data_IF_111438140416
#
_entry.id   IF_111438140416
#
_cell.length_a   1.000
_cell.length_b   1.000
_cell.length_c   1.000
_cell.angle_alpha   90.00
_cell.angle_beta   90.00
_cell.angle_gamma   90.00
#
_symmetry.space_group_name_H-M   'P 1'
#
loop_
_entity.id
_entity.type
_entity.pdbx_description
1 polymer ?
#
# COMPACT_ATOMS: atom_id res chain seq x y z
N UNK A 1 -0.18 14.43 -8.86
CA UNK A 1 0.72 14.51 -7.01
C UNK A 1 2.02 13.43 -6.93
N UNK A 2 3.07 13.71 -7.78
CA UNK A 2 4.10 12.80 -7.74
C UNK A 2 4.40 12.55 -6.04
N UNK A 3 4.98 11.76 -6.09
CA UNK A 3 5.75 10.88 -4.89
C UNK A 3 6.77 9.83 -4.87
N UNK A 4 8.09 9.68 -4.55
CA UNK A 4 8.91 8.99 -4.56
C UNK A 4 8.87 7.70 -3.44
N UNK A 5 8.32 6.01 -4.00
CA UNK A 5 7.88 5.20 -2.56
C UNK A 5 8.96 4.15 -2.70
N UNK A 6 9.05 3.72 -1.93
CA UNK A 6 9.54 2.64 -1.63
C UNK A 6 9.43 1.31 0.14
N UNK A 7 9.16 0.22 -0.97
CA UNK A 7 8.62 -0.57 -0.19
C UNK A 7 9.78 -1.32 1.06
N UNK A 8 10.36 -1.03 2.15
CA UNK A 8 11.08 -1.00 2.90
C UNK A 8 10.95 -2.74 3.48
N UNK A 9 9.58 -3.40 3.66
CA UNK A 9 9.98 -4.67 4.36
C UNK A 9 8.88 -5.28 3.68
N UNK A 10 8.32 -6.36 3.97
CA UNK A 10 7.14 -7.42 3.73
C UNK A 10 7.28 -8.43 4.54
N UNK A 11 7.02 -8.28 5.81
CA UNK A 11 6.75 -9.09 7.01
C UNK A 11 5.37 -9.94 7.23
N UNK A 12 5.36 -11.27 7.29
CA UNK A 12 4.62 -12.00 7.52
C UNK A 12 4.01 -11.97 9.51
N UNK A 13 2.98 -11.91 9.93
CA UNK A 13 2.54 -11.50 10.71
C UNK A 13 1.46 -13.07 11.18
N UNK A 14 1.17 -12.92 12.54
CA UNK A 14 0.24 -14.05 13.01
C UNK A 14 -0.99 -13.52 13.17
N UNK A 15 -2.14 -14.34 12.38
CA UNK A 15 -3.07 -13.98 12.69
C UNK A 15 -3.92 -13.52 14.77
N UNK A 16 -3.60 -13.77 15.24
CA UNK A 16 -2.98 -13.92 16.62
C UNK A 16 -3.19 -12.16 16.77
N UNK A 17 -2.05 -11.75 16.00
CA UNK A 17 -1.77 -10.28 16.39
C UNK A 17 -3.31 -9.74 16.40
N UNK A 18 -4.29 -10.16 15.29
CA UNK A 18 -5.54 -9.49 14.99
C UNK A 18 -6.86 -9.42 16.16
N UNK A 19 -6.41 -10.72 17.29
CA UNK A 19 -7.50 -11.23 18.44
C UNK A 19 -8.42 -9.80 18.85
N UNK A 20 -8.01 -8.91 18.79
CA UNK A 20 -8.86 -7.57 19.58
C UNK A 20 -9.41 -7.07 17.99
N UNK A 21 -9.90 -7.78 17.02
CA UNK A 21 -10.58 -6.82 15.89
C UNK A 21 -11.74 -8.41 15.36
N UNK A 22 -12.10 -7.68 14.75
CA UNK A 22 -13.61 -8.49 14.36
C UNK A 22 -12.63 -8.89 12.91
N UNK A 23 -12.26 -9.72 12.52
CA UNK A 23 -11.85 -10.47 11.45
C UNK A 23 -12.95 -11.32 10.58
N UNK A 24 -13.30 -10.79 9.35
CA UNK A 24 -14.30 -10.91 8.20
C UNK A 24 -14.52 -12.37 8.31
N UNK A 25 -15.11 -13.33 7.62
CA UNK A 25 -15.39 -14.57 7.92
C UNK A 25 -15.11 -15.19 6.23
N UNK A 26 -14.03 -16.24 6.61
CA UNK A 26 -13.35 -16.56 5.53
C UNK A 26 -11.35 -16.41 5.69
N UNK A 27 -11.71 -15.58 6.91
CA UNK A 27 -10.13 -15.24 6.80
C UNK A 27 -9.77 -15.60 8.32
N UNK A 28 -10.31 -16.24 8.92
CA UNK A 28 -10.04 -16.78 10.33
C UNK A 28 -8.51 -17.66 10.32
N UNK A 29 -8.20 -18.60 8.99
CA UNK A 29 -6.69 -18.94 8.99
C UNK A 29 -6.06 -17.91 8.15
N UNK A 30 -6.06 -16.76 7.84
CA UNK A 30 -5.95 -15.95 6.97
C UNK A 30 -4.30 -15.59 7.43
N UNK A 31 -2.78 -15.75 6.83
CA UNK A 31 -1.91 -14.70 7.12
C UNK A 31 -1.88 -13.50 6.98
N UNK A 32 -1.84 -12.85 8.01
CA UNK A 32 -1.12 -11.38 7.83
C UNK A 32 -0.14 -10.66 7.04
N UNK A 33 0.31 -9.58 6.56
CA UNK A 33 1.20 -8.84 5.84
C UNK A 33 1.45 -7.69 6.26
N UNK A 34 2.24 -7.19 6.34
CA UNK A 34 2.97 -5.93 7.16
C UNK A 34 3.49 -5.66 5.79
N UNK A 35 3.35 -4.25 5.06
CA UNK A 35 4.16 -3.47 3.68
C UNK A 35 4.42 -2.28 4.39
N UNK A 36 5.39 -2.61 5.18
CA UNK A 36 5.89 -1.07 5.77
C UNK A 36 6.58 -0.44 3.92
N UNK A 37 6.60 1.23 3.72
CA UNK A 37 7.34 1.93 2.95
C UNK A 37 7.23 3.17 3.74
N UNK A 38 8.39 4.00 2.72
CA UNK A 38 8.83 5.39 2.74
C UNK A 38 8.25 5.76 1.58
N UNK A 39 7.45 7.06 1.59
CA UNK A 39 7.43 8.04 0.71
C UNK A 39 8.27 9.53 0.88
N UNK A 40 8.02 10.09 -0.69
CA UNK A 40 8.73 11.62 -0.41
C UNK A 40 7.70 12.35 -1.17
N UNK A 41 7.46 13.75 -1.10
CA UNK A 41 6.73 14.26 -1.74
C UNK A 41 7.76 15.22 -2.82
N UNK A 42 7.81 14.44 -4.02
CA UNK A 42 8.53 14.89 -5.26
C UNK A 42 7.88 16.24 -6.27
N UNK A 43 7.03 16.56 -5.89
CA UNK A 43 6.24 17.85 -5.79
C UNK A 43 6.14 18.87 -5.50
N UNK A 44 6.06 20.25 -6.00
CA UNK A 44 5.69 21.06 -5.37
C UNK A 44 4.75 21.81 -4.42
N UNK A 45 3.40 21.02 -4.45
CA UNK A 45 2.38 21.10 -3.51
C UNK A 45 2.89 20.50 -2.25
N UNK A 46 2.09 21.34 -0.94
CA UNK A 46 2.25 20.00 0.17
C UNK A 46 1.28 19.31 -0.03
N UNK A 47 1.61 17.89 0.54
CA UNK A 47 0.61 16.96 1.00
C UNK A 47 0.37 16.53 2.34
N UNK A 48 0.28 17.87 2.21
CA UNK A 48 -0.88 17.90 3.85
C UNK A 48 -2.16 16.71 4.36
N UNK A 49 -2.10 15.87 5.11
CA UNK A 49 -3.32 15.09 5.34
C UNK A 49 -3.35 14.15 4.39
N UNK A 50 -2.28 14.23 2.84
CA UNK A 50 -2.23 13.11 1.95
C UNK A 50 -2.05 11.58 2.61
N UNK A 51 -2.84 10.56 2.34
CA UNK A 51 -2.62 9.00 3.14
C UNK A 51 -2.03 8.37 1.72
N UNK A 52 -1.27 7.58 1.49
CA UNK A 52 -0.78 6.58 0.64
C UNK A 52 -1.27 5.44 0.95
N UNK A 53 -2.30 4.93 0.39
CA UNK A 53 -3.19 3.68 0.81
C UNK A 53 -3.54 2.46 -0.83
N UNK A 54 -3.20 3.38 -1.80
CA UNK A 54 -3.38 3.04 -3.25
C UNK A 54 -2.29 1.49 -3.59
N UNK A 55 -1.92 0.83 -2.48
CA UNK A 55 -1.71 -0.78 -2.83
C UNK A 55 -2.59 -1.74 -3.25
N UNK A 56 -1.92 -3.00 -3.93
CA UNK A 56 -2.51 -3.83 -4.10
C UNK A 56 -1.55 -5.13 -4.07
N UNK A 57 -1.59 -6.31 -3.74
CA UNK A 57 -0.95 -7.78 -3.24
C UNK A 57 -1.06 -8.32 -4.11
N UNK A 58 -0.19 -9.60 -4.51
CA UNK A 58 -0.55 -10.81 -5.55
C UNK A 58 0.20 -11.75 -4.73
N UNK A 59 -0.89 -13.03 -4.83
CA UNK A 59 -0.52 -14.17 -4.18
C UNK A 59 0.64 -15.08 -5.16
N UNK A 60 1.13 -15.92 -4.59
CA UNK A 60 1.84 -17.18 -5.88
C UNK A 60 1.29 -17.18 -7.25
N UNK A 61 -0.08 -17.27 -7.63
CA UNK A 61 -1.16 -17.57 -8.56
C UNK A 61 -1.05 -16.47 -9.86
N UNK A 62 -0.62 -15.11 -9.04
CA UNK A 62 -1.44 -13.84 -9.39
C UNK A 62 -2.53 -13.33 -9.18
N UNK A 63 -3.20 -14.15 -8.30
CA UNK A 63 -4.84 -13.73 -7.89
C UNK A 63 -4.30 -12.02 -6.78
N UNK A 64 -5.09 -11.06 -7.15
CA UNK A 64 -5.13 -9.60 -6.14
C UNK A 64 -5.65 -10.03 -5.06
N UNK A 65 -4.98 -8.83 -4.15
CA UNK A 65 -5.15 -9.02 -2.82
C UNK A 65 -5.41 -7.96 -2.66
N UNK A 66 -6.59 -7.39 -2.12
CA UNK A 66 -6.73 -5.93 -1.45
C UNK A 66 -6.31 -5.92 -0.08
N UNK A 67 -5.40 -4.31 0.02
CA UNK A 67 -4.81 -4.18 1.60
C UNK A 67 -6.19 -3.95 2.58
N UNK A 68 -6.20 -4.24 3.52
CA UNK A 68 -7.68 -4.41 4.22
C UNK A 68 -7.33 -2.74 4.76
N UNK A 69 -8.39 -2.13 4.64
CA UNK A 69 -8.38 -0.62 5.32
C UNK A 69 -9.05 -0.29 6.03
N UNK A 70 -9.63 -1.17 6.60
CA UNK A 70 -11.08 -1.14 8.42
C UNK A 70 -10.61 -2.24 8.98
N UNK A 71 -9.79 -2.45 9.80
CA UNK A 71 -10.05 -2.81 11.22
C UNK A 71 -10.68 -2.86 12.27
N UNK A 72 -11.96 -2.64 12.89
CA UNK A 72 -12.68 -2.47 13.71
C UNK A 72 -12.51 -3.07 14.73
N UNK A 73 -12.04 -2.50 16.11
CA UNK A 73 -11.54 -3.14 17.78
C UNK A 73 -11.54 -2.34 18.62
N UNK A 74 -11.41 -2.72 19.48
CA UNK A 74 -11.63 -2.21 20.92
C UNK A 74 -10.67 -1.45 21.50
N UNK A 75 -9.49 -1.53 20.82
CA UNK A 75 -7.81 -0.77 20.92
C UNK A 75 -7.40 -0.29 19.35
N UNK A 76 -6.38 0.95 19.62
CA UNK A 76 -6.08 1.21 18.30
C UNK A 76 -4.85 -0.15 17.65
N UNK A 77 -4.66 -0.54 16.82
CA UNK A 77 -3.72 -1.13 16.06
C UNK A 77 -2.74 -0.68 16.21
N UNK A 78 -1.41 -0.92 16.54
CA UNK A 78 -0.22 -0.29 16.63
C UNK A 78 0.78 -0.78 15.60
N UNK A 79 0.52 -2.32 15.21
CA UNK A 79 1.49 -2.64 14.57
C UNK A 79 1.41 -2.18 13.26
N UNK A 80 0.67 -2.17 12.47
CA UNK A 80 0.82 -1.09 11.27
C UNK A 80 0.15 0.07 11.01
N UNK A 81 0.86 1.42 10.66
CA UNK A 81 0.07 2.41 10.90
C UNK A 81 -0.24 3.26 9.52
N UNK A 82 -0.71 4.09 9.16
CA UNK A 82 -0.57 4.78 7.95
C UNK A 82 -0.80 6.11 8.10
N UNK A 83 -0.57 6.63 9.51
CA UNK A 83 -1.08 8.61 9.64
C UNK A 83 -0.51 9.47 8.37
N UNK A 84 -1.59 9.50 8.13
CA UNK A 84 -1.05 10.78 7.14
C UNK A 84 -0.64 12.61 7.97
N UNK A 85 0.71 12.44 7.39
CA UNK A 85 1.11 13.68 7.94
C UNK A 85 0.35 15.05 7.97
N UNK A 86 0.63 15.82 8.94
CA UNK A 86 0.11 16.84 9.12
C UNK A 86 0.47 18.47 7.97
N UNK A 87 1.84 17.90 7.53
CA UNK A 87 2.13 18.70 6.22
C UNK A 87 3.35 17.61 5.51
N UNK A 88 3.61 17.65 4.64
CA UNK A 88 4.29 17.09 3.57
C UNK A 88 5.02 17.80 2.56
N UNK A 89 5.98 18.60 2.96
CA UNK A 89 6.45 20.17 1.66
C UNK A 89 7.53 18.82 0.93
N UNK A 90 7.37 19.51 -0.25
CA UNK A 90 8.71 19.57 -1.20
C UNK A 90 9.41 18.52 -0.73
N UNK A 91 10.39 17.33 -1.12
CA UNK A 91 11.57 16.46 -0.68
C UNK A 91 11.18 16.08 0.58
N UNK A 92 10.38 16.17 1.70
CA UNK A 92 9.93 15.96 2.63
C UNK A 92 9.60 14.47 2.49
N UNK A 93 9.69 13.64 3.67
CA UNK A 93 9.86 12.03 3.77
C UNK A 93 8.52 11.48 4.71
N UNK A 94 7.88 10.76 4.70
CA UNK A 94 7.03 10.12 5.57
C UNK A 94 6.90 8.77 5.43
N UNK A 95 6.59 7.90 6.63
CA UNK A 95 6.08 6.22 6.52
C UNK A 95 5.14 6.34 6.76
N UNK A 96 4.87 4.56 6.02
CA UNK A 96 3.11 4.36 6.34
C UNK A 96 3.78 2.71 5.91
N UNK A 97 2.20 1.72 6.73
CA UNK A 97 2.21 0.50 6.38
C UNK A 97 1.10 0.44 6.05
N UNK A 98 0.40 -0.81 5.22
CA UNK A 98 -0.57 -1.56 5.04
C UNK A 98 -0.89 -2.81 5.00
N UNK A 99 -2.12 -3.46 5.71
CA UNK A 99 -2.20 -4.36 5.99
C UNK A 99 -2.59 -5.50 4.84
N UNK A 100 -2.34 -6.50 4.69
CA UNK A 100 -2.63 -7.49 4.05
C UNK A 100 -3.45 -9.09 4.51
N UNK A 101 -4.80 -9.57 4.44
CA UNK A 101 -5.03 -10.61 4.86
C UNK A 101 -4.91 -11.25 3.48
N UNK A 102 -3.96 -12.53 3.63
CA UNK A 102 -3.68 -13.82 2.76
C UNK A 102 -4.37 -15.06 3.00
N UNK A 103 -5.87 -15.39 2.53
CA UNK A 103 -6.43 -16.52 3.07
C UNK A 103 -5.92 -18.06 2.96
N UNK A 104 -6.40 -18.70 3.86
CA UNK A 104 -6.15 -20.28 3.88
C UNK A 104 -4.12 -20.09 3.98
N UNK A 105 -3.58 -19.37 5.00
CA UNK A 105 -2.23 -18.94 5.21
C UNK A 105 -1.45 -19.59 4.28
N UNK A 106 -2.28 -18.59 3.22
CA UNK A 106 -1.54 -18.19 2.17
C UNK A 106 -0.29 -17.26 1.54
N UNK A 107 0.72 -17.11 0.54
CA UNK A 107 1.76 -16.39 0.70
C UNK A 107 1.46 -15.47 0.35
N UNK A 108 2.36 -13.55 0.66
CA UNK A 108 2.06 -12.55 -0.32
C UNK A 108 3.46 -12.70 -0.75
N UNK A 109 3.13 -12.91 -2.30
CA UNK A 109 4.24 -13.30 -2.98
C UNK A 109 5.12 -11.97 -3.68
N UNK A 110 4.13 -11.02 -3.90
CA UNK A 110 4.59 -9.40 -4.09
C UNK A 110 3.84 -8.32 -3.80
N UNK A 111 3.94 -7.39 -3.79
CA UNK A 111 2.70 -6.34 -3.44
C UNK A 111 3.51 -5.31 -4.55
N UNK A 112 2.37 -4.10 -4.86
CA UNK A 112 2.56 -3.34 -6.06
C UNK A 112 1.71 -1.92 -5.67
N UNK A 113 2.22 -1.02 -5.85
CA UNK A 113 1.71 0.38 -6.17
C UNK A 113 0.62 1.05 -7.22
N UNK A 114 -1.18 0.98 -7.03
CA UNK A 114 -1.34 1.34 -8.29
C UNK A 114 -2.00 2.75 -8.18
N UNK A 115 -1.61 3.32 -7.01
CA UNK A 115 -2.59 4.63 -6.50
C UNK A 115 -4.32 4.93 -6.02
N UNK A 116 -4.52 6.40 -5.83
CA UNK A 116 -5.58 6.13 -5.49
C UNK A 116 -6.53 6.64 -7.09
N UNK A 117 -7.37 5.50 -7.17
CA UNK A 117 -8.01 5.58 -8.78
C UNK A 117 -8.80 6.91 -8.90
N UNK A 118 -8.76 7.15 -10.12
CA UNK A 118 -9.26 8.55 -9.92
C UNK A 118 -10.16 8.36 -11.94
N UNK A 119 -11.35 8.16 -11.60
CA UNK A 119 -12.27 7.85 -12.99
C UNK A 119 -12.07 9.67 -13.34
N UNK A 120 -12.21 9.42 -14.66
CA UNK A 120 -12.47 10.75 -15.19
C UNK A 120 -13.34 10.61 -16.87
N UNK A 121 -14.51 11.28 -16.97
CA UNK A 121 -15.11 11.00 -17.64
C UNK A 121 -14.54 11.32 -19.03
N UNK A 122 -14.59 10.49 -20.30
CA UNK A 122 -13.80 11.05 -21.76
C UNK A 122 -12.47 10.80 -21.73
N UNK A 123 -12.13 10.52 -20.41
CA UNK A 123 -10.25 10.47 -20.81
C UNK A 123 -10.19 9.06 -20.69
N UNK A 124 -9.21 8.07 -21.34
CA UNK A 124 -8.46 7.09 -22.01
C UNK A 124 -7.92 6.95 -20.39
N UNK A 125 -8.14 6.31 -19.39
CA UNK A 125 -7.75 6.52 -17.97
C UNK A 125 -6.43 5.30 -18.03
N UNK A 126 -6.42 3.98 -18.44
CA UNK A 126 -5.49 3.44 -19.18
C UNK A 126 -4.26 4.08 -19.52
N UNK A 127 -4.46 5.03 -20.66
CA UNK A 127 -3.20 5.96 -21.57
C UNK A 127 -2.87 6.70 -20.55
N UNK A 128 -3.85 6.93 -20.14
CA UNK A 128 -3.80 8.26 -19.26
C UNK A 128 -3.05 8.05 -17.78
N UNK A 129 -3.17 7.09 -16.80
CA UNK A 129 -2.70 6.90 -15.54
C UNK A 129 -2.64 5.28 -15.51
N UNK A 130 -1.18 4.97 -16.41
CA UNK A 130 -0.75 3.38 -16.51
C UNK A 130 -0.59 2.65 -15.01
N UNK A 131 0.02 3.49 -14.25
CA UNK A 131 -0.09 2.80 -13.01
C UNK A 131 -1.09 1.60 -12.16
N UNK A 132 -2.19 2.63 -13.20
CA UNK A 132 -3.14 1.50 -12.69
C UNK A 132 -3.31 0.16 -13.08
N UNK A 133 -2.88 -0.09 -14.37
CA UNK A 133 -3.17 -1.42 -14.95
C UNK A 133 -1.74 -2.16 -14.83
N UNK A 134 -0.46 -1.28 -14.81
CA UNK A 134 0.82 -1.96 -14.30
C UNK A 134 1.61 -1.15 -13.17
N UNK A 135 1.02 -2.04 -12.34
CA UNK A 135 1.71 -1.30 -10.53
C UNK A 135 3.07 -1.67 -10.47
N UNK A 136 4.01 -0.58 -9.89
CA UNK A 136 5.51 -1.04 -9.80
C UNK A 136 4.93 -2.50 -8.41
N UNK A 137 6.18 -3.47 -8.70
CA UNK A 137 5.99 -4.94 -8.01
C UNK A 137 7.06 -4.61 -7.43
N UNK A 138 7.13 -5.14 -5.93
CA UNK A 138 8.05 -5.32 -4.92
C UNK A 138 7.63 -7.08 -4.68
N UNK A 139 8.54 -7.67 -4.27
CA UNK A 139 8.76 -8.88 -3.92
C UNK A 139 9.48 -8.55 -2.56
N UNK A 140 9.29 -9.87 -1.72
CA UNK A 140 9.88 -9.90 -0.33
C UNK A 140 11.27 -9.43 -0.15
N UNK A 141 11.91 -10.42 -1.48
CA UNK A 141 13.62 -10.42 -1.15
C UNK A 141 13.81 -8.92 -1.90
N UNK A 142 12.92 -7.96 -2.43
CA UNK A 142 13.51 -6.62 -3.39
C UNK A 142 12.74 -5.59 -1.97
N UNK A 143 12.40 -5.50 -1.18
CA UNK A 143 11.40 -4.73 -0.64
C UNK A 143 12.63 -3.66 -0.25
N UNK A 144 13.76 -4.45 0.90
CA UNK A 144 14.81 -2.92 1.15
C UNK A 144 15.81 -2.76 -0.06
N UNK A 145 15.75 -2.99 -1.36
CA UNK A 145 16.38 -2.52 -2.19
C UNK A 145 16.11 -1.96 -3.32
N UNK A 146 14.37 -2.03 -3.96
CA UNK A 146 13.95 -1.30 -5.04
C UNK A 146 13.62 0.04 -4.49
N UNK A 147 13.96 1.11 -4.72
CA UNK A 147 13.43 2.70 -4.72
C UNK A 147 12.49 2.84 -6.14
N UNK A 148 11.66 1.93 -6.65
CA UNK A 148 11.26 2.13 -8.01
C UNK A 148 9.46 2.52 -7.91
N UNK A 149 9.61 3.25 -6.76
CA UNK A 149 7.90 3.63 -7.01
C UNK A 149 7.98 5.24 -7.22
N UNK A 150 8.73 5.76 -8.21
CA UNK A 150 8.96 6.96 -8.71
C UNK A 150 7.76 7.33 -9.64
N UNK A 151 6.55 8.10 -8.64
CA UNK A 151 5.47 8.45 -9.72
C UNK A 151 5.74 9.66 -10.38
N UNK A 152 5.97 9.65 -11.29
CA UNK A 152 6.34 10.80 -11.91
C UNK A 152 5.11 10.86 -12.57
N UNK A 153 4.03 11.79 -11.59
CA UNK A 153 2.99 12.42 -12.97
C UNK A 153 3.04 13.00 -13.91
N UNK A 154 2.20 12.82 -15.12
CA UNK A 154 2.67 13.59 -16.28
C UNK A 154 2.65 14.81 -15.93
N UNK A 155 3.35 15.41 -16.53
CA UNK A 155 3.11 17.13 -16.60
C UNK A 155 1.97 17.79 -17.05
N UNK A 156 1.21 18.44 -16.22
CA UNK A 156 -0.01 18.50 -16.84
C UNK A 156 0.25 19.03 -18.50
#
# INVERSE_FOLDING_TARGET
MPIALTVTEIEAGDIADLGNFEIPAGFDDARPYYVRFTYANAGAEDLANYQVAGFVGFDAEGAEIMPSMTMGGSEPFTACQNIAPSALAEGESAEGCVLFLVPDDGELASVGYRGNYRYEEGKNTEADFPIYYDPVLWTAEQASTKSKGAVIAPAN
#
